data_IF_665388069188
#
_entry.id   IF_665388069188
#
_cell.length_a   1.000
_cell.length_b   1.000
_cell.length_c   1.000
_cell.angle_alpha   90.00
_cell.angle_beta   90.00
_cell.angle_gamma   90.00
#
_symmetry.space_group_name_H-M   'P 1'
#
loop_
_entity.id
_entity.type
_entity.pdbx_description
1 polymer ?
#
# COMPACT_ATOMS: atom_id res chain seq x y z
N UNK A 1 -15.90 11.96 -0.18
CA UNK A 1 -16.01 10.93 -1.31
C UNK A 1 -16.35 11.23 -2.62
N UNK A 2 -16.31 12.56 -2.74
CA UNK A 2 -16.52 13.34 -4.25
C UNK A 2 -15.03 13.29 -5.20
N UNK A 3 -13.85 13.36 -4.25
CA UNK A 3 -13.09 13.21 -4.75
C UNK A 3 -12.27 12.10 -5.25
N UNK A 4 -12.49 11.04 -4.67
CA UNK A 4 -12.00 9.74 -5.04
C UNK A 4 -13.13 9.04 -5.91
N UNK A 5 -14.33 9.67 -6.01
CA UNK A 5 -15.33 9.34 -7.76
C UNK A 5 -14.40 9.93 -8.81
N UNK A 6 -13.82 11.27 -8.29
CA UNK A 6 -13.50 11.99 -9.40
C UNK A 6 -11.83 11.21 -10.06
N UNK A 7 -11.50 10.83 -9.28
CA UNK A 7 -9.94 10.26 -9.48
C UNK A 7 -10.00 8.99 -9.88
N UNK A 8 -11.00 7.90 -9.65
CA UNK A 8 -11.08 6.24 -10.21
C UNK A 8 -11.70 7.18 -11.55
N UNK A 9 -12.80 7.31 -12.47
CA UNK A 9 -12.34 7.55 -14.28
C UNK A 9 -10.94 7.60 -14.41
N UNK A 10 -10.32 8.75 -14.51
CA UNK A 10 -8.89 8.96 -14.79
C UNK A 10 -7.95 7.82 -14.79
N UNK A 11 -8.06 7.05 -13.53
CA UNK A 11 -7.41 6.31 -13.53
C UNK A 11 -7.45 5.19 -14.55
N UNK A 12 -9.03 4.33 -14.00
CA UNK A 12 -8.95 3.40 -15.23
C UNK A 12 -8.42 3.69 -16.79
N UNK A 13 -9.00 4.81 -16.98
CA UNK A 13 -8.77 5.69 -18.85
C UNK A 13 -7.19 5.44 -18.56
N UNK A 14 -6.33 5.67 -17.67
CA UNK A 14 -4.65 5.50 -17.65
C UNK A 14 -4.06 4.11 -17.66
N UNK A 15 -4.67 3.65 -17.12
CA UNK A 15 -5.15 1.74 -16.66
C UNK A 15 -5.26 0.96 -18.33
N UNK A 16 -6.47 1.30 -19.10
CA UNK A 16 -6.86 1.01 -20.81
C UNK A 16 -6.07 1.10 -21.02
N UNK A 17 -5.71 2.52 -21.32
CA UNK A 17 -4.42 2.98 -22.33
C UNK A 17 -3.69 2.36 -22.09
N UNK A 18 -2.03 2.02 -20.98
CA UNK A 18 -1.72 1.22 -21.07
C UNK A 18 -1.78 -0.02 -21.50
N UNK A 19 -3.48 -1.14 -21.48
CA UNK A 19 -2.59 -2.37 -21.46
C UNK A 19 -2.78 -2.10 -22.99
N UNK A 20 -3.68 -1.01 -23.64
CA UNK A 20 -4.39 -1.17 -25.22
C UNK A 20 -3.02 -0.80 -26.19
N UNK A 21 -2.02 -0.21 -25.86
CA UNK A 21 -0.76 0.04 -26.33
C UNK A 21 0.56 -0.95 -26.10
N UNK A 22 0.52 -1.51 -25.14
CA UNK A 22 0.81 -3.13 -24.88
C UNK A 22 0.56 -4.15 -26.32
N UNK A 23 -0.61 -3.99 -26.41
CA UNK A 23 -1.83 -5.22 -26.97
C UNK A 23 -1.10 -4.28 -28.32
N UNK A 24 -1.76 -3.58 -29.01
CA UNK A 24 -1.18 -2.91 -29.91
C UNK A 24 0.30 -2.42 -30.45
N UNK A 25 1.13 -2.71 -29.34
CA UNK A 25 2.97 -3.30 -30.13
C UNK A 25 2.90 -4.68 -30.18
N UNK A 26 1.83 -5.47 -30.18
CA UNK A 26 2.16 -7.22 -30.58
C UNK A 26 2.93 -7.38 -29.13
N UNK A 27 3.21 -7.38 -28.51
CA UNK A 27 3.53 -7.50 -27.10
C UNK A 27 2.75 -8.77 -26.25
N UNK A 28 2.47 -10.09 -26.73
CA UNK A 28 2.21 -10.73 -25.86
C UNK A 28 2.91 -10.07 -24.10
N UNK A 29 1.82 -10.04 -23.55
CA UNK A 29 2.48 -10.34 -21.96
C UNK A 29 2.86 -10.95 -21.67
N UNK A 30 4.07 -11.55 -21.58
CA UNK A 30 4.25 -12.80 -21.29
C UNK A 30 3.93 -13.37 -19.87
N UNK A 31 4.03 -14.27 -19.94
CA UNK A 31 3.51 -14.96 -18.27
C UNK A 31 4.25 -14.59 -17.08
N UNK A 32 5.40 -14.04 -17.14
CA UNK A 32 6.91 -13.15 -16.64
C UNK A 32 6.28 -12.04 -16.43
N UNK A 33 5.20 -10.65 -17.32
CA UNK A 33 5.19 -10.20 -17.38
C UNK A 33 4.10 -9.85 -16.73
N UNK A 34 2.97 -10.78 -16.43
CA UNK A 34 1.90 -10.74 -16.12
C UNK A 34 1.92 -11.07 -14.28
N UNK A 35 3.31 -11.67 -14.04
CA UNK A 35 3.73 -11.87 -12.85
C UNK A 35 4.43 -10.66 -11.81
N UNK A 36 5.31 -10.27 -12.82
CA UNK A 36 5.68 -8.70 -12.81
C UNK A 36 4.36 -7.86 -12.09
N UNK A 37 3.48 -7.85 -12.90
CA UNK A 37 2.63 -6.98 -12.99
C UNK A 37 2.07 -6.78 -11.60
N UNK A 38 1.62 -8.30 -11.58
CA UNK A 38 0.71 -8.90 -10.36
C UNK A 38 1.42 -8.45 -8.98
N UNK A 39 2.40 -8.98 -9.35
CA UNK A 39 3.42 -8.99 -7.72
C UNK A 39 3.47 -7.10 -7.31
N UNK A 40 3.75 -6.58 -8.31
CA UNK A 40 3.75 -5.05 -8.32
C UNK A 40 2.43 -4.49 -7.86
N UNK A 41 1.11 -4.83 -8.34
CA UNK A 41 0.05 -4.57 -7.21
C UNK A 41 -0.37 -4.85 -6.27
N UNK A 42 0.36 -6.05 -5.77
CA UNK A 42 -0.08 -6.82 -4.44
C UNK A 42 0.82 -5.80 -3.83
N UNK A 43 1.74 -5.39 -3.60
CA UNK A 43 3.07 -4.45 -2.58
C UNK A 43 2.47 -3.05 -3.18
N UNK A 44 1.92 -2.42 -4.06
CA UNK A 44 1.90 -1.19 -4.34
C UNK A 44 0.42 -0.94 -3.81
N UNK A 45 -0.13 -1.85 -3.63
CA UNK A 45 -1.85 -1.55 -3.18
C UNK A 45 -1.76 -2.21 -1.45
N UNK A 46 -1.13 -2.89 -1.21
CA UNK A 46 -1.35 -3.92 0.11
C UNK A 46 -0.60 -2.96 0.87
N UNK A 47 0.37 -1.71 0.61
CA UNK A 47 1.72 -1.33 1.52
C UNK A 47 0.26 0.50 1.52
N UNK A 48 -0.20 0.38 0.75
CA UNK A 48 -1.16 2.06 1.22
C UNK A 48 -1.88 1.75 2.48
N UNK A 49 -2.49 0.96 2.79
CA UNK A 49 -3.23 0.38 3.94
C UNK A 49 -2.68 0.71 5.15
N UNK A 50 -1.27 0.56 5.77
CA UNK A 50 -0.50 0.34 6.61
C UNK A 50 0.21 1.59 6.43
N UNK A 51 0.52 2.43 5.40
CA UNK A 51 1.19 3.63 5.24
C UNK A 51 0.42 4.89 5.82
N UNK A 52 -0.78 5.05 5.81
CA UNK A 52 -2.24 5.36 6.05
C UNK A 52 -2.06 5.11 7.91
N UNK A 53 -2.44 4.13 7.47
CA UNK A 53 -2.86 3.55 9.45
C UNK A 53 -1.38 4.21 10.19
N UNK A 54 -0.48 3.95 10.16
CA UNK A 54 0.84 4.05 10.32
C UNK A 54 1.28 5.70 10.85
N UNK A 55 0.75 6.81 9.51
CA UNK A 55 0.50 7.96 9.37
C UNK A 55 0.09 8.84 10.60
N UNK A 56 -1.98 7.99 10.80
CA UNK A 56 -2.33 8.77 11.46
C UNK A 56 -2.24 7.93 12.74
N UNK A 57 -1.59 6.98 13.41
CA UNK A 57 -1.20 6.46 14.69
C UNK A 57 -0.33 7.41 15.45
N UNK A 58 0.66 7.63 14.34
CA UNK A 58 1.46 8.70 14.37
C UNK A 58 1.16 10.02 15.04
N UNK A 59 0.72 10.62 14.13
CA UNK A 59 -0.01 12.09 14.29
C UNK A 59 -0.81 12.33 15.46
N UNK A 60 -1.78 11.14 15.64
CA UNK A 60 -2.41 10.99 16.96
C UNK A 60 -1.53 11.15 18.47
N UNK A 61 -0.89 10.25 18.06
CA UNK A 61 0.06 10.06 19.23
C UNK A 61 1.31 11.21 19.97
N UNK A 62 1.60 12.23 18.17
CA UNK A 62 2.02 13.22 18.83
C UNK A 62 1.05 14.45 19.48
N UNK A 63 -0.23 14.32 18.81
CA UNK A 63 -1.79 15.37 19.40
C UNK A 63 -1.40 15.23 21.00
N UNK A 64 -1.77 13.42 21.31
CA UNK A 64 -1.70 13.58 22.84
C UNK A 64 -0.87 13.88 24.05
N UNK A 65 0.64 13.40 23.02
CA UNK A 65 1.77 14.02 23.81
C UNK A 65 2.13 15.67 24.01
N UNK A 66 1.37 16.32 23.00
CA UNK A 66 1.49 17.85 22.87
C UNK A 66 0.67 18.13 24.11
N UNK A 67 -0.20 17.43 24.09
CA UNK A 67 -1.47 18.13 25.12
C UNK A 67 -1.33 17.33 26.57
N UNK A 68 -0.10 16.42 26.94
CA UNK A 68 -0.25 15.31 28.00
C UNK A 68 1.31 15.00 28.04
N UNK A 69 2.56 15.96 28.10
CA UNK A 69 4.06 14.92 28.10
C UNK A 69 3.87 14.05 28.91
N UNK A 70 3.27 14.10 30.42
CA UNK A 70 3.32 13.09 31.57
C UNK A 70 2.73 11.71 30.78
N UNK A 71 2.17 11.46 29.80
CA UNK A 71 1.44 10.38 29.40
C UNK A 71 2.38 10.03 28.26
N UNK A 72 3.40 10.06 28.44
CA UNK A 72 4.77 9.66 26.87
C UNK A 72 5.02 8.15 27.08
N UNK A 73 5.09 8.05 28.50
CA UNK A 73 5.48 6.38 28.65
C UNK A 73 4.63 5.54 27.79
N UNK A 74 3.00 5.31 28.30
CA UNK A 74 1.96 4.66 27.27
C UNK A 74 1.75 4.91 26.28
N UNK A 75 2.14 6.29 25.80
CA UNK A 75 1.65 6.50 24.52
C UNK A 75 2.69 6.03 23.52
N UNK A 76 3.67 6.02 24.01
CA UNK A 76 4.95 5.36 23.17
C UNK A 76 4.57 3.86 23.06
N UNK A 77 4.17 3.20 24.12
CA UNK A 77 4.04 1.74 23.99
C UNK A 77 3.15 1.16 23.37
N UNK A 78 1.67 1.97 23.30
CA UNK A 78 1.29 1.69 22.74
C UNK A 78 1.16 2.32 21.22
N UNK A 79 1.75 3.24 20.65
CA UNK A 79 2.33 3.53 19.43
C UNK A 79 3.04 2.47 18.85
N UNK A 80 4.04 2.17 19.38
CA UNK A 80 5.39 1.28 18.95
C UNK A 80 4.58 0.20 18.82
N UNK A 81 3.72 -0.53 19.28
CA UNK A 81 2.98 -2.12 19.27
C UNK A 81 1.61 -1.82 18.03
N UNK A 82 1.13 -0.80 18.05
CA UNK A 82 0.23 -0.41 16.48
C UNK A 82 1.31 -0.18 15.44
N UNK A 83 1.99 0.31 15.25
CA UNK A 83 2.89 0.40 14.20
C UNK A 83 3.65 -0.92 13.92
N UNK A 84 4.20 -1.83 15.04
CA UNK A 84 4.25 -2.89 14.63
C UNK A 84 3.59 -4.23 13.59
N UNK A 85 1.96 -4.00 14.65
CA UNK A 85 1.03 -4.77 13.44
C UNK A 85 0.75 -4.15 12.17
N UNK A 86 0.69 -2.58 12.12
CA UNK A 86 0.58 -2.30 10.72
C UNK A 86 2.14 -2.82 9.58
N UNK A 87 2.90 -2.99 10.26
CA UNK A 87 4.03 -3.53 9.55
C UNK A 87 4.06 -4.66 9.44
N UNK A 88 3.43 -5.46 10.19
CA UNK A 88 3.40 -6.96 10.04
C UNK A 88 2.77 -7.30 8.71
N UNK A 89 1.59 -6.31 8.48
CA UNK A 89 0.27 -6.66 7.16
C UNK A 89 1.38 -5.97 6.19
N UNK A 90 2.11 -5.44 5.87
CA UNK A 90 2.90 -4.76 4.98
C UNK A 90 4.24 -5.71 4.73
N UNK A 91 4.32 -6.72 5.30
CA UNK A 91 5.68 -7.35 5.41
C UNK A 91 4.65 -8.74 4.50
N UNK A 92 3.41 -9.36 4.93
CA UNK A 92 2.39 -10.07 4.45
C UNK A 92 2.44 -10.06 2.91
N UNK A 93 2.26 -8.43 2.49
CA UNK A 93 1.73 -8.03 1.30
C UNK A 93 3.71 -8.46 0.47
N UNK A 94 4.55 -7.87 1.16
CA UNK A 94 5.67 -8.17 0.24
C UNK A 94 5.89 -9.61 0.51
N UNK A 95 5.67 -10.56 1.13
CA UNK A 95 5.97 -11.75 1.07
C UNK A 95 4.87 -12.49 0.19
N UNK A 96 3.56 -11.90 -0.34
CA UNK A 96 2.88 -12.48 -1.04
C UNK A 96 3.47 -12.05 -2.24
N UNK A 97 3.94 -11.02 -2.58
CA UNK A 97 4.54 -10.60 -3.87
C UNK A 97 5.92 -11.07 -4.40
N UNK A 98 6.65 -11.87 -3.63
CA UNK A 98 7.81 -12.10 -3.80
C UNK A 98 7.42 -13.99 -4.08
N UNK A 99 6.30 -14.53 -3.34
CA UNK A 99 6.07 -15.92 -4.23
C UNK A 99 5.55 -15.45 -5.33
N UNK A 100 4.60 -14.75 -5.70
CA UNK A 100 4.26 -14.45 -7.36
C UNK A 100 5.16 -13.96 -8.04
N UNK A 101 5.98 -13.59 -7.45
CA UNK A 101 7.42 -12.77 -8.44
C UNK A 101 8.51 -14.31 -8.99
N UNK A 102 8.69 -14.43 -7.59
CA UNK A 102 9.74 -15.93 -7.80
C UNK A 102 9.38 -17.74 -7.37
N UNK A 103 8.10 -17.58 -7.19
CA UNK A 103 7.64 -19.02 -6.94
C UNK A 103 7.19 -19.68 -7.83
N UNK A 104 5.36 -18.86 -8.80
CA UNK A 104 4.47 -18.64 -9.40
C UNK A 104 5.14 -18.58 -10.75
#
# INVERSE_FOLDING_TARGET
MDLLLALVPPAIEAARSVLQAETAAGGNITDDGMKFLAAGMVMGIGAIGPSLAIGNLVGKALDALGRNPEAETPIRTNLVLGIAFCEAVAIYALVIALVIAFVL
#
